data_IF_354244680330
#
_entry.id   IF_354244680330
#
_cell.length_a   1.000
_cell.length_b   1.000
_cell.length_c   1.000
_cell.angle_alpha   90.00
_cell.angle_beta   90.00
_cell.angle_gamma   90.00
#
_symmetry.space_group_name_H-M   'P 1'
#
loop_
_entity.id
_entity.type
_entity.pdbx_description
1 polymer ?
#
# COMPACT_ATOMS: atom_id res chain seq x y z
N UNK A 1 -64.33 28.99 29.50
CA UNK A 1 -63.55 27.60 30.06
C UNK A 1 -62.48 26.79 29.05
N UNK A 2 -61.44 26.73 29.93
CA UNK A 2 -60.33 25.93 28.28
C UNK A 2 -60.69 24.75 28.44
N UNK A 3 -59.72 23.96 27.64
CA UNK A 3 -58.79 23.30 27.63
C UNK A 3 -58.14 23.74 26.38
N UNK A 4 -56.96 24.23 25.98
CA UNK A 4 -55.47 23.30 26.44
C UNK A 4 -54.97 22.16 25.46
N UNK A 5 -54.89 21.85 24.58
CA UNK A 5 -53.79 20.94 24.31
C UNK A 5 -52.15 21.16 23.70
N UNK A 6 -51.54 20.42 24.38
CA UNK A 6 -49.93 20.59 23.81
C UNK A 6 -49.26 19.95 23.33
N UNK A 7 -48.34 19.98 22.51
CA UNK A 7 -47.79 19.56 21.71
C UNK A 7 -46.00 19.90 20.98
N UNK A 8 -45.42 19.96 22.31
CA UNK A 8 -43.90 19.39 22.46
C UNK A 8 -42.87 19.20 21.42
N UNK A 9 -43.20 20.53 19.67
CA UNK A 9 -41.88 20.15 19.35
C UNK A 9 -40.46 20.41 19.99
N UNK A 10 -39.95 19.03 20.41
CA UNK A 10 -38.84 19.54 20.76
C UNK A 10 -37.96 18.63 19.27
N UNK A 11 -37.67 19.63 18.28
CA UNK A 11 -36.35 19.22 17.52
C UNK A 11 -35.07 18.91 17.54
N UNK A 12 -34.95 17.59 17.50
CA UNK A 12 -33.04 16.95 18.54
C UNK A 12 -32.64 17.86 17.43
N UNK A 13 -31.85 18.53 17.07
CA UNK A 13 -30.86 18.79 16.19
C UNK A 13 -29.39 17.98 16.17
N UNK A 14 -29.75 16.99 15.28
CA UNK A 14 -28.24 16.44 15.16
C UNK A 14 -27.31 17.35 14.35
N UNK A 15 -26.61 17.72 14.84
CA UNK A 15 -25.02 18.29 14.62
C UNK A 15 -24.69 17.41 13.81
N UNK A 16 -24.33 16.84 12.65
CA UNK A 16 -23.85 16.13 11.51
C UNK A 16 -22.47 16.97 11.28
N UNK A 17 -21.91 17.12 12.67
CA UNK A 17 -19.98 16.54 12.71
C UNK A 17 -19.44 16.07 11.69
N UNK A 18 -19.39 16.76 10.36
CA UNK A 18 -18.65 16.69 9.32
C UNK A 18 -16.98 16.52 9.29
N UNK A 19 -16.71 15.09 10.58
CA UNK A 19 -15.79 14.93 10.87
C UNK A 19 -14.75 14.35 9.09
N UNK A 20 -14.27 15.20 7.92
CA UNK A 20 -13.12 15.07 7.45
C UNK A 20 -12.53 13.88 7.76
N UNK A 21 -12.37 13.07 7.15
CA UNK A 21 -11.25 12.00 6.95
C UNK A 21 -10.09 12.46 6.85
N UNK A 22 -9.19 12.79 7.44
CA UNK A 22 -7.71 13.38 7.25
C UNK A 22 -6.89 12.30 6.29
N UNK A 23 -7.59 12.36 4.95
CA UNK A 23 -6.41 11.73 4.35
C UNK A 23 -5.18 12.08 4.22
N UNK A 24 -4.51 11.20 5.08
CA UNK A 24 -3.16 10.99 4.55
C UNK A 24 -2.21 10.68 3.81
N UNK A 25 -2.07 11.30 3.09
CA UNK A 25 -1.68 11.69 1.67
C UNK A 25 -0.26 10.89 2.39
N UNK A 26 0.10 9.75 2.18
CA UNK A 26 1.35 8.72 2.03
C UNK A 26 2.11 9.53 0.70
N UNK A 27 3.06 9.60 1.13
CA UNK A 27 3.99 9.86 -0.13
C UNK A 27 4.07 8.92 -0.77
N UNK A 28 3.31 8.90 -2.02
CA UNK A 28 3.17 8.13 -2.87
C UNK A 28 4.69 8.00 -3.67
N UNK A 29 5.46 7.85 -3.03
CA UNK A 29 7.03 8.15 -4.04
C UNK A 29 6.97 6.71 -4.93
N UNK A 30 6.63 7.19 -6.68
CA UNK A 30 6.82 6.46 -7.35
C UNK A 30 7.82 5.96 -7.72
N UNK A 31 8.41 5.78 -6.95
CA UNK A 31 9.50 4.69 -6.80
C UNK A 31 9.71 3.42 -7.47
N UNK A 32 10.52 3.15 -8.52
CA UNK A 32 10.75 1.68 -8.77
C UNK A 32 10.87 0.85 -7.51
N UNK A 33 10.01 -0.25 -7.31
CA UNK A 33 10.21 -1.34 -6.58
C UNK A 33 11.60 -1.79 -6.40
N UNK A 34 11.66 -0.95 -5.56
CA UNK A 34 13.43 -1.14 -5.21
C UNK A 34 13.34 -2.59 -4.12
N UNK A 35 14.50 -3.61 -4.30
CA UNK A 35 14.56 -5.13 -3.67
C UNK A 35 16.15 -4.95 -3.27
N UNK A 36 16.32 -5.71 -2.30
CA UNK A 36 17.57 -5.53 -1.81
C UNK A 36 18.22 -7.10 -2.64
N UNK A 37 19.42 -7.23 -2.86
CA UNK A 37 20.16 -8.81 -3.58
C UNK A 37 19.91 -9.33 -2.45
N UNK A 38 19.94 -9.35 -1.01
CA UNK A 38 20.27 -10.50 0.31
C UNK A 38 18.71 -10.80 0.12
N UNK A 39 17.70 -10.30 0.06
CA UNK A 39 16.29 -11.09 -0.27
C UNK A 39 16.07 -11.45 -1.57
N UNK A 40 16.45 -11.12 -2.48
CA UNK A 40 16.39 -11.90 -3.70
C UNK A 40 17.27 -13.14 -4.09
N UNK A 41 17.90 -12.86 -3.78
CA UNK A 41 19.25 -14.13 -3.24
C UNK A 41 18.27 -15.19 -2.23
N UNK A 42 17.98 -15.21 -1.26
CA UNK A 42 17.72 -15.98 0.04
C UNK A 42 18.93 -17.03 0.35
N UNK A 43 19.82 -16.14 0.32
CA UNK A 43 20.86 -17.21 0.56
C UNK A 43 21.60 -18.12 -0.41
N UNK A 44 21.01 -18.31 -1.18
CA UNK A 44 22.00 -18.73 -2.79
C UNK A 44 22.68 -17.75 -3.33
N UNK A 45 23.39 -17.95 -4.24
CA UNK A 45 24.35 -17.02 -5.56
C UNK A 45 23.78 -16.64 -6.58
N UNK A 46 22.61 -17.81 -6.91
CA UNK A 46 21.90 -17.55 -8.71
C UNK A 46 20.14 -18.11 -7.93
N UNK A 47 19.70 -16.92 -8.93
CA UNK A 47 18.51 -17.80 -9.08
C UNK A 47 17.95 -17.68 -10.49
N UNK A 48 16.88 -18.23 -10.97
CA UNK A 48 16.50 -18.38 -12.23
C UNK A 48 14.89 -17.88 -12.45
N UNK A 49 15.07 -16.38 -13.35
CA UNK A 49 13.92 -15.91 -13.68
C UNK A 49 13.61 -16.35 -15.38
N UNK A 50 12.35 -16.90 -14.59
CA UNK A 50 11.23 -17.09 -16.07
C UNK A 50 10.73 -16.08 -16.60
N UNK A 51 10.85 -15.58 -17.76
CA UNK A 51 10.78 -14.05 -18.44
C UNK A 51 10.28 -15.03 -19.95
N UNK A 52 8.92 -14.64 -20.23
CA UNK A 52 8.56 -14.90 -21.23
C UNK A 52 8.61 -16.64 -21.73
N UNK A 53 8.77 -16.98 -22.44
CA UNK A 53 9.27 -18.70 -22.87
C UNK A 53 10.83 -19.03 -23.18
N UNK A 54 11.68 -17.73 -22.14
CA UNK A 54 13.11 -17.97 -21.63
C UNK A 54 13.18 -17.92 -20.26
N UNK A 55 14.72 -18.86 -19.68
CA UNK A 55 15.07 -18.88 -18.60
C UNK A 55 16.11 -17.83 -18.64
N UNK A 56 16.19 -17.08 -18.07
CA UNK A 56 17.49 -15.95 -16.80
C UNK A 56 18.11 -16.34 -16.13
N UNK A 57 18.82 -16.31 -15.93
CA UNK A 57 20.11 -16.45 -14.84
C UNK A 57 20.74 -15.39 -14.22
N UNK A 58 20.49 -14.93 -12.77
CA UNK A 58 20.97 -14.46 -12.28
C UNK A 58 21.74 -14.60 -11.20
N UNK A 59 23.18 -13.99 -11.16
CA UNK A 59 23.90 -14.17 -10.01
C UNK A 59 24.92 -13.22 -9.68
N UNK A 60 25.47 -13.84 -8.61
CA UNK A 60 26.56 -12.89 -7.76
C UNK A 60 27.55 -13.42 -7.82
N UNK A 61 28.72 -12.59 -8.49
CA UNK A 61 30.10 -12.61 -8.56
C UNK A 61 30.92 -12.90 -7.34
N UNK A 62 31.84 -13.26 -7.52
CA UNK A 62 32.96 -13.54 -5.95
C UNK A 62 33.00 -11.43 -5.55
N UNK A 63 33.24 -11.26 -6.43
CA UNK A 63 33.27 -8.95 -6.65
C UNK A 63 31.80 -8.55 -6.01
N UNK A 64 30.47 -9.47 -5.61
CA UNK A 64 29.66 -8.68 -5.20
C UNK A 64 29.05 -8.25 -6.09
N UNK A 65 29.06 -8.35 -7.47
CA UNK A 65 28.74 -7.84 -8.81
C UNK A 65 27.57 -8.74 -9.10
N UNK A 66 26.24 -8.07 -9.68
CA UNK A 66 24.87 -9.22 -10.38
C UNK A 66 25.17 -8.95 -12.01
N UNK A 67 25.21 -10.23 -12.31
CA UNK A 67 25.50 -11.03 -13.58
C UNK A 67 23.81 -11.90 -13.96
N UNK A 68 23.05 -11.24 -15.06
CA UNK A 68 22.02 -11.59 -15.81
C UNK A 68 22.22 -12.19 -17.17
N UNK A 69 22.29 -13.31 -16.95
CA UNK A 69 22.65 -13.79 -18.40
C UNK A 69 21.31 -14.65 -18.62
N UNK A 70 20.92 -14.45 -20.17
CA UNK A 70 20.13 -15.71 -20.82
C UNK A 70 20.40 -17.26 -20.54
#
# INVERSE_FOLDING_TARGET
>A
MTPSTNSRKQRLSLTVSNARPAYFKAPSVAGKPELKSDDLFSGTREIHILHNDDTYRLSITKQGKLILTK
#
